data_IF_777532258575
#
_entry.id   IF_777532258575
#
_cell.length_a   1.000
_cell.length_b   1.000
_cell.length_c   1.000
_cell.angle_alpha   90.00
_cell.angle_beta   90.00
_cell.angle_gamma   90.00
#
_symmetry.space_group_name_H-M   'P 1'
#
loop_
_entity.id
_entity.type
_entity.pdbx_description
1 polymer ?
#
# COMPACT_ATOMS: atom_id res chain seq x y z
N UNK A 1 -32.88 -9.08 20.50
CA UNK A 1 -31.22 -8.99 20.90
C UNK A 1 -30.74 -8.27 19.31
N UNK A 2 -30.79 -6.94 19.57
CA UNK A 2 -29.78 -5.89 18.64
C UNK A 2 -28.64 -5.60 19.28
N UNK A 3 -27.40 -6.67 19.01
CA UNK A 3 -26.56 -6.32 19.46
C UNK A 3 -25.68 -5.29 18.60
N UNK A 4 -25.88 -4.27 18.82
CA UNK A 4 -25.03 -2.76 18.64
C UNK A 4 -23.49 -3.04 18.58
N UNK A 5 -23.33 -3.19 17.03
CA UNK A 5 -22.23 -2.98 16.48
C UNK A 5 -22.76 -1.01 15.91
N UNK A 6 -22.83 -0.40 16.67
CA UNK A 6 -23.43 1.04 15.62
C UNK A 6 -22.58 1.12 14.59
N UNK A 7 -23.22 1.46 13.41
CA UNK A 7 -22.33 2.13 12.39
C UNK A 7 -21.74 3.39 12.42
N UNK A 8 -20.54 3.69 13.87
CA UNK A 8 -19.52 4.52 13.79
C UNK A 8 -18.72 4.07 14.46
N UNK A 9 -18.45 2.26 14.07
CA UNK A 9 -16.79 2.13 14.33
C UNK A 9 -16.54 1.09 13.02
N UNK A 10 -16.89 1.66 12.07
CA UNK A 10 -16.61 1.22 10.38
C UNK A 10 -16.15 2.68 9.84
N UNK A 11 -15.55 3.74 10.71
CA UNK A 11 -15.34 4.44 10.58
C UNK A 11 -13.56 5.31 11.35
N UNK A 12 -13.60 3.75 11.83
CA UNK A 12 -12.05 4.11 12.85
C UNK A 12 -10.81 3.42 11.85
N UNK A 13 -10.04 4.36 10.86
CA UNK A 13 -8.77 4.43 10.56
C UNK A 13 -8.46 2.57 9.92
N UNK A 14 -8.50 2.89 8.19
CA UNK A 14 -7.95 2.44 7.50
C UNK A 14 -6.05 2.64 7.48
N UNK A 15 -5.73 2.78 8.37
CA UNK A 15 -4.60 2.81 8.53
C UNK A 15 -3.85 2.07 7.90
N UNK A 16 -3.69 1.76 6.57
CA UNK A 16 -3.28 1.12 5.56
C UNK A 16 -1.52 1.01 5.74
N UNK A 17 -0.96 0.38 7.07
CA UNK A 17 0.70 0.20 7.20
C UNK A 17 1.47 0.17 6.78
N UNK A 18 0.85 -0.77 5.57
CA UNK A 18 1.62 -0.90 4.22
C UNK A 18 2.00 0.60 3.48
N UNK A 19 1.06 1.35 3.57
CA UNK A 19 1.28 2.70 2.12
C UNK A 19 2.11 4.11 3.56
N UNK A 20 2.11 3.49 4.65
CA UNK A 20 3.17 4.07 5.37
C UNK A 20 4.75 3.58 5.07
N UNK A 21 4.89 2.29 4.82
CA UNK A 21 6.17 2.06 4.82
C UNK A 21 6.76 2.55 4.07
N UNK A 22 8.43 2.65 4.01
CA UNK A 22 9.05 3.49 2.70
C UNK A 22 9.17 2.34 1.71
N UNK A 23 9.77 2.98 0.53
CA UNK A 23 9.57 2.17 -0.38
C UNK A 23 10.81 1.14 -0.36
N UNK A 24 11.24 0.13 -0.92
CA UNK A 24 12.58 -0.64 -0.55
C UNK A 24 12.58 -1.67 -1.67
N UNK A 25 13.34 -1.31 -2.00
CA UNK A 25 14.12 -2.38 -3.07
C UNK A 25 14.30 -4.10 -2.50
N UNK A 26 14.82 -3.83 -1.65
CA UNK A 26 15.62 -5.15 -1.27
C UNK A 26 16.54 -5.28 -1.41
N UNK A 27 17.15 -6.43 -1.09
CA UNK A 27 19.25 -6.38 -1.54
C UNK A 27 19.26 -7.31 -2.65
N UNK A 28 18.75 -7.79 -3.04
CA UNK A 28 18.72 -8.52 -4.30
C UNK A 28 19.16 -7.67 -5.85
N UNK A 29 19.49 -8.34 -6.90
CA UNK A 29 20.26 -7.44 -7.77
C UNK A 29 19.43 -7.85 -9.31
N UNK A 30 18.11 -7.97 -8.94
CA UNK A 30 16.97 -7.66 -10.45
C UNK A 30 16.40 -6.66 -10.67
N UNK A 31 16.08 -6.05 -11.59
CA UNK A 31 15.51 -5.18 -12.36
C UNK A 31 14.32 -5.32 -12.78
N UNK A 32 13.15 -5.61 -10.96
CA UNK A 32 11.68 -6.20 -11.84
C UNK A 32 10.82 -4.63 -11.03
N UNK A 33 10.19 -4.19 -12.35
CA UNK A 33 9.17 -3.04 -12.42
C UNK A 33 8.59 -2.93 -11.76
N UNK A 34 7.78 -2.24 -10.46
CA UNK A 34 6.83 -2.52 -9.66
C UNK A 34 6.70 -0.73 -9.28
N UNK A 35 5.44 -0.64 -8.11
CA UNK A 35 4.57 0.52 -7.83
C UNK A 35 4.70 0.10 -6.24
N UNK A 36 4.97 2.01 -5.96
CA UNK A 36 5.00 1.94 -4.30
C UNK A 36 4.40 3.47 -3.87
N UNK A 37 3.59 3.56 -2.87
CA UNK A 37 3.37 4.76 -2.14
C UNK A 37 4.04 5.44 -2.21
N UNK A 38 4.50 7.06 -2.38
CA UNK A 38 5.15 7.66 -1.71
C UNK A 38 4.48 8.89 -0.56
N UNK A 39 4.96 8.58 0.20
CA UNK A 39 4.35 9.21 1.46
C UNK A 39 4.63 10.89 1.05
N UNK A 40 5.94 10.99 0.94
CA UNK A 40 6.46 12.77 0.29
C UNK A 40 5.52 13.85 -0.93
N UNK A 41 5.29 12.68 -2.07
CA UNK A 41 4.82 12.96 -2.86
C UNK A 41 3.29 12.41 -2.98
N UNK A 42 2.92 11.76 -2.21
CA UNK A 42 0.94 11.55 -2.03
C UNK A 42 1.11 10.75 -3.15
N UNK A 43 1.63 10.04 -4.02
CA UNK A 43 1.08 9.22 -4.88
C UNK A 43 2.03 7.66 -4.68
N UNK A 44 1.21 6.63 -5.86
CA UNK A 44 1.90 5.87 -5.94
C UNK A 44 3.22 6.21 -7.14
N UNK A 45 4.09 5.39 -6.99
CA UNK A 45 5.04 5.80 -7.71
C UNK A 45 5.97 4.33 -8.44
N UNK A 46 6.35 4.51 -9.38
CA UNK A 46 7.01 3.27 -9.92
C UNK A 46 8.54 3.04 -9.61
N UNK A 47 9.31 1.82 -8.85
CA UNK A 47 10.34 1.96 -8.53
C UNK A 47 10.85 -0.10 -9.17
N UNK A 48 12.29 0.33 -9.34
CA UNK A 48 13.05 -1.01 -9.15
C UNK A 48 12.95 -1.89 -7.69
N UNK A 49 12.32 -3.17 -7.96
CA UNK A 49 12.62 -3.82 -7.21
C UNK A 49 13.81 -5.06 -7.76
N UNK A 50 14.46 -5.53 -6.39
CA UNK A 50 16.01 -6.46 -6.57
C UNK A 50 15.12 -7.51 -6.79
N UNK A 51 13.79 -8.06 -6.49
CA UNK A 51 13.83 -9.55 -6.55
C UNK A 51 13.38 -10.25 -5.38
N UNK A 52 14.00 -9.97 -4.48
CA UNK A 52 13.80 -10.45 -2.83
C UNK A 52 14.17 -9.75 -1.38
N UNK A 53 13.28 -9.74 -0.65
CA UNK A 53 13.38 -8.93 0.23
C UNK A 53 12.62 -8.19 0.55
N UNK A 54 12.77 -6.55 0.99
CA UNK A 54 12.32 -5.67 0.99
C UNK A 54 10.83 -5.50 1.85
N UNK A 55 9.71 -4.86 1.20
CA UNK A 55 8.65 -4.95 2.27
C UNK A 55 7.08 -4.86 1.25
N UNK A 56 5.81 -4.71 2.01
CA UNK A 56 4.51 -5.23 1.52
C UNK A 56 4.47 -3.36 0.57
N UNK A 57 4.68 -2.28 0.48
CA UNK A 57 5.07 -1.13 -0.29
C UNK A 57 5.36 -1.74 -1.66
N UNK A 58 4.98 -2.59 -2.41
CA UNK A 58 5.50 -3.41 -3.67
C UNK A 58 4.38 -4.25 -4.23
N UNK A 59 3.78 -3.42 -5.47
CA UNK A 59 2.38 -4.04 -6.30
C UNK A 59 2.70 -4.01 -7.66
N UNK A 60 2.32 -4.58 -8.05
CA UNK A 60 2.81 -5.36 -8.93
C UNK A 60 2.10 -4.11 -10.17
N UNK A 61 0.89 -3.35 -9.98
CA UNK A 61 0.41 -2.32 -10.66
C UNK A 61 0.20 -1.06 -10.20
N UNK A 62 0.09 0.09 -11.14
CA UNK A 62 -0.34 1.23 -10.38
C UNK A 62 -1.70 1.31 -9.44
N UNK A 63 -2.61 0.42 -10.43
CA UNK A 63 -3.76 0.18 -10.14
C UNK A 63 -4.20 -0.28 -8.42
N UNK A 64 -3.68 -1.32 -8.23
CA UNK A 64 -3.04 -1.77 -7.21
C UNK A 64 -2.58 -1.20 -5.52
N UNK A 65 -1.42 -0.46 -6.45
CA UNK A 65 -1.28 0.53 -5.39
C UNK A 65 -2.23 1.56 -5.08
N UNK A 66 -2.72 2.60 -5.88
CA UNK A 66 -3.76 3.16 -6.29
C UNK A 66 -5.51 3.24 -4.76
N UNK A 67 -5.48 1.45 -5.21
CA UNK A 67 -6.76 1.44 -4.62
C UNK A 67 -6.61 1.01 -2.99
N UNK A 68 -5.27 0.97 -3.02
CA UNK A 68 -4.76 0.70 -1.27
C UNK A 68 -4.37 1.64 -0.46
N UNK A 69 -3.73 2.71 -1.40
CA UNK A 69 -2.96 3.68 -0.62
C UNK A 69 -3.42 5.43 -0.86
N UNK A 70 -4.31 5.20 -2.34
CA UNK A 70 -5.08 6.76 -2.32
C UNK A 70 -6.86 6.98 -2.36
N UNK A 71 -7.24 5.73 -2.87
CA UNK A 71 -8.53 5.55 -2.12
C UNK A 71 -9.02 4.82 -1.19
N UNK A 72 -9.34 5.24 -0.28
CA UNK A 72 -10.06 4.87 1.03
C UNK A 72 -11.05 3.73 1.50
N UNK A 73 -11.21 2.89 0.28
CA UNK A 73 -12.16 1.86 0.42
C UNK A 73 -12.34 1.10 -1.30
N UNK A 74 -12.52 0.23 -1.47
CA UNK A 74 -13.91 -0.54 -2.93
C UNK A 74 -12.88 -1.81 -2.95
N UNK A 75 -13.33 -3.23 -2.45
CA UNK A 75 -14.61 -4.06 -2.64
C UNK A 75 -14.64 -4.67 -1.56
#
# INVERSE_FOLDING_TARGET
MKLLVNVAFFGLALNNGICELKIDAGSCDRFVPRYGYSTEQKKCIPFTYGGCFGNDNNFFSLEDCQELCVQGLLI
#
